data_IF_318318120573
#
_entry.id   IF_318318120573
#
_cell.length_a   1.000
_cell.length_b   1.000
_cell.length_c   1.000
_cell.angle_alpha   90.00
_cell.angle_beta   90.00
_cell.angle_gamma   90.00
#
_symmetry.space_group_name_H-M   'P 1'
#
loop_
_entity.id
_entity.type
_entity.pdbx_description
1 polymer ?
#
# COMPACT_ATOMS: atom_id res chain seq x y z
N UNK A 1 13.87 -2.33 37.48
CA UNK A 1 13.97 -3.65 38.17
C UNK A 1 12.44 -4.19 36.99
N UNK A 2 12.33 -5.22 36.44
CA UNK A 2 11.20 -5.76 35.79
C UNK A 2 10.19 -6.11 36.90
N UNK A 3 10.54 -6.33 38.26
CA UNK A 3 9.40 -6.22 38.88
C UNK A 3 8.30 -5.31 38.67
N UNK A 4 9.08 -3.33 38.86
CA UNK A 4 7.96 -2.12 38.91
C UNK A 4 7.53 -2.35 37.49
N UNK A 5 8.19 -2.80 36.60
CA UNK A 5 7.62 -2.62 35.04
C UNK A 5 6.60 -3.50 34.67
N UNK A 6 6.31 -4.29 35.33
CA UNK A 6 5.07 -5.55 35.63
C UNK A 6 3.87 -5.20 36.50
N UNK A 7 4.16 -4.69 37.38
CA UNK A 7 3.37 -3.94 38.55
C UNK A 7 2.42 -2.51 37.94
N UNK A 8 3.43 -1.74 37.21
CA UNK A 8 2.77 -0.76 36.29
C UNK A 8 2.04 -1.40 35.26
N UNK A 9 1.94 -2.12 34.17
CA UNK A 9 1.46 -2.50 32.95
C UNK A 9 0.27 -3.24 33.74
N UNK A 10 0.30 -4.10 34.80
CA UNK A 10 -0.86 -4.67 35.77
C UNK A 10 -1.51 -3.14 35.94
N UNK A 11 -1.25 -2.17 36.66
CA UNK A 11 -1.99 -1.09 36.83
C UNK A 11 -3.02 -0.46 35.80
N UNK A 12 -2.03 0.19 35.23
CA UNK A 12 -2.45 0.94 33.77
C UNK A 12 -3.63 0.03 32.86
N UNK A 13 -3.53 -1.26 32.64
CA UNK A 13 -4.31 -2.09 32.31
C UNK A 13 -5.95 -2.34 33.15
N UNK A 14 -5.94 -2.21 34.55
CA UNK A 14 -6.99 -2.43 34.96
C UNK A 14 -7.54 -0.86 35.26
N UNK A 15 -6.62 -0.07 35.41
CA UNK A 15 -7.29 1.50 34.81
C UNK A 15 -7.91 1.71 33.80
N UNK A 16 -7.78 1.29 32.43
CA UNK A 16 -8.20 1.11 31.32
C UNK A 16 -9.21 0.45 31.41
N UNK A 17 -9.50 -0.93 31.61
CA UNK A 17 -10.88 -1.40 32.12
C UNK A 17 -11.93 -1.01 32.68
N UNK A 18 -11.29 -0.43 34.10
CA UNK A 18 -12.14 0.44 35.16
C UNK A 18 -12.65 1.80 34.75
N UNK A 19 -11.97 2.58 34.01
CA UNK A 19 -12.59 3.58 33.56
C UNK A 19 -11.37 4.38 32.19
N UNK A 20 -11.83 4.04 31.04
CA UNK A 20 -10.94 4.32 29.65
C UNK A 20 -10.70 6.06 29.74
N UNK A 21 -11.82 6.36 30.06
CA UNK A 21 -11.20 8.22 30.05
C UNK A 21 -10.42 8.80 31.55
N UNK A 22 -10.13 8.12 31.86
CA UNK A 22 -9.04 8.25 33.57
C UNK A 22 -7.87 7.60 32.76
N UNK A 23 -7.92 6.77 32.16
CA UNK A 23 -6.43 6.22 31.65
C UNK A 23 -5.85 6.94 30.73
N UNK A 24 -6.99 7.73 30.00
CA UNK A 24 -6.41 8.75 28.77
C UNK A 24 -5.75 10.33 29.02
N UNK A 25 -7.05 10.30 30.12
CA UNK A 25 -6.50 11.83 30.62
C UNK A 25 -5.25 11.60 31.85
N UNK A 26 -4.78 10.76 32.73
CA UNK A 26 -3.45 10.12 33.01
C UNK A 26 -2.76 10.25 31.68
N UNK A 27 -2.44 9.65 30.70
CA UNK A 27 -1.59 9.63 29.00
C UNK A 27 -1.72 10.97 28.29
N UNK A 28 -2.56 12.30 28.75
CA UNK A 28 -2.66 13.40 28.03
C UNK A 28 -1.95 14.67 29.13
N UNK A 29 -1.57 13.98 30.68
CA UNK A 29 -0.84 15.05 31.56
C UNK A 29 0.42 14.61 31.50
N UNK A 30 1.00 13.70 31.29
CA UNK A 30 2.21 12.68 31.07
C UNK A 30 3.23 13.05 30.39
N UNK A 31 2.70 14.21 28.99
CA UNK A 31 4.03 14.98 27.83
C UNK A 31 3.45 16.19 27.32
N UNK A 32 3.64 17.11 27.52
CA UNK A 32 3.37 18.25 26.32
C UNK A 32 4.52 18.23 25.47
N UNK A 33 5.06 16.79 24.51
CA UNK A 33 5.84 17.25 23.63
C UNK A 33 5.84 18.85 22.79
N UNK A 34 6.64 19.88 23.00
CA UNK A 34 6.84 20.77 21.88
C UNK A 34 7.50 19.92 20.44
N UNK A 35 6.43 19.82 20.19
CA UNK A 35 6.57 19.44 18.26
C UNK A 35 7.50 20.52 17.84
N UNK A 36 8.58 20.72 17.98
CA UNK A 36 8.87 21.57 16.52
C UNK A 36 9.26 20.98 15.55
N UNK A 37 8.93 21.46 14.20
CA UNK A 37 8.57 20.98 13.17
C UNK A 37 9.73 20.27 12.44
N UNK A 38 10.46 19.82 12.17
CA UNK A 38 12.24 19.57 11.19
C UNK A 38 12.33 20.80 10.59
N UNK A 39 13.62 21.40 10.24
CA UNK A 39 13.65 22.55 9.54
C UNK A 39 13.34 22.33 7.81
N UNK A 40 12.76 22.94 7.18
CA UNK A 40 12.87 22.77 5.63
C UNK A 40 14.39 21.88 5.06
N UNK A 41 15.03 21.96 5.55
CA UNK A 41 16.98 21.95 4.79
C UNK A 41 16.47 19.83 5.45
N UNK A 42 16.19 20.26 6.54
CA UNK A 42 16.52 18.41 7.22
C UNK A 42 15.19 17.76 6.49
N UNK A 43 14.32 18.21 5.99
CA UNK A 43 13.07 17.36 5.73
C UNK A 43 13.76 17.13 3.97
N UNK A 44 14.31 18.43 3.38
CA UNK A 44 15.14 17.93 2.16
C UNK A 44 15.97 17.12 2.28
N UNK A 45 16.84 16.96 2.59
CA UNK A 45 18.50 16.18 3.54
C UNK A 45 17.37 14.56 3.32
N UNK A 46 16.69 14.78 4.08
CA UNK A 46 15.74 12.97 4.61
C UNK A 46 15.60 12.62 3.48
N UNK A 47 14.62 13.22 2.65
CA UNK A 47 13.92 12.86 1.24
C UNK A 47 14.87 12.68 0.41
N UNK A 48 15.74 13.51 -0.03
CA UNK A 48 16.86 13.29 -1.05
C UNK A 48 17.86 12.27 -0.71
N UNK A 49 18.20 12.06 0.95
CA UNK A 49 18.74 11.17 0.90
C UNK A 49 18.25 9.57 0.71
N UNK A 50 16.77 9.09 0.86
CA UNK A 50 16.25 8.37 -0.04
C UNK A 50 16.13 7.91 -0.75
N UNK A 51 15.78 9.40 -1.94
CA UNK A 51 15.73 8.71 -3.62
C UNK A 51 16.45 9.11 -3.89
N UNK A 52 17.72 9.87 -3.56
CA UNK A 52 18.89 10.15 -4.57
C UNK A 52 19.61 9.04 -5.21
N UNK A 53 19.62 8.26 -3.63
CA UNK A 53 20.55 6.83 -4.02
C UNK A 53 20.12 5.75 -4.83
N UNK A 54 20.55 4.88 -5.68
CA UNK A 54 20.08 4.53 -5.99
C UNK A 54 20.36 2.86 -5.88
N UNK A 55 19.32 2.46 -5.10
CA UNK A 55 19.42 0.60 -4.13
C UNK A 55 18.90 -0.19 -5.32
N UNK A 56 19.95 -0.93 -5.12
CA UNK A 56 19.76 -2.44 -5.80
C UNK A 56 18.84 -2.90 -4.57
N UNK A 57 17.83 -3.63 -5.57
CA UNK A 57 16.42 -4.65 -4.83
C UNK A 57 17.46 -6.45 -4.67
N UNK A 58 17.21 -6.16 -3.16
CA UNK A 58 17.62 -7.48 -2.36
C UNK A 58 16.64 -8.56 -3.00
N UNK A 59 17.40 -9.17 -3.93
CA UNK A 59 16.58 -10.31 -4.58
C UNK A 59 16.38 -11.52 -4.10
N UNK A 60 17.26 -11.46 -3.10
CA UNK A 60 17.53 -12.67 -2.43
C UNK A 60 16.97 -12.76 -0.61
N UNK A 61 16.25 -11.57 -0.39
CA UNK A 61 15.86 -11.34 0.66
C UNK A 61 15.07 -12.79 1.11
N UNK A 62 14.57 -13.42 2.32
CA UNK A 62 14.38 -14.17 3.13
C UNK A 62 13.00 -14.65 2.77
N UNK A 63 12.24 -13.70 2.83
CA UNK A 63 10.48 -13.71 2.59
C UNK A 63 10.63 -13.50 0.72
N UNK A 64 11.69 -13.70 0.12
CA UNK A 64 11.35 -14.24 -1.49
C UNK A 64 11.70 -15.43 -1.45
N UNK A 65 12.27 -16.43 -0.59
CA UNK A 65 12.70 -17.64 -0.61
C UNK A 65 11.80 -18.27 -0.52
N UNK A 66 10.98 -17.94 0.48
CA UNK A 66 9.77 -18.09 2.04
C UNK A 66 8.41 -18.23 0.71
N UNK A 67 8.48 -17.81 -0.13
CA UNK A 67 7.08 -17.05 -1.10
C UNK A 67 7.38 -17.94 -2.39
N UNK A 68 8.84 -18.74 -2.72
CA UNK A 68 9.33 -19.18 -3.66
C UNK A 68 8.58 -20.95 -3.18
N UNK A 69 9.04 -20.93 -1.89
CA UNK A 69 8.94 -22.40 -1.60
C UNK A 69 7.40 -22.47 -1.57
N UNK A 70 6.36 -21.41 -0.93
CA UNK A 70 4.99 -21.77 -0.16
C UNK A 70 4.24 -22.18 -1.61
N UNK A 71 5.12 -21.36 -2.85
CA UNK A 71 4.13 -21.50 -4.13
C UNK A 71 4.67 -22.09 -5.53
N UNK A 72 6.10 -23.04 -5.09
CA UNK A 72 6.62 -23.69 -5.94
C UNK A 72 5.80 -24.67 -6.62
N UNK A 73 4.96 -24.87 -6.43
CA UNK A 73 4.12 -26.53 -6.84
C UNK A 73 2.70 -25.52 -7.70
N UNK A 74 3.13 -24.27 -7.79
CA UNK A 74 2.22 -23.36 -8.65
C UNK A 74 2.53 -23.04 -10.04
N UNK A 75 1.93 -23.95 -11.02
CA UNK A 75 2.44 -23.55 -12.70
C UNK A 75 2.56 -22.34 -12.50
N UNK A 76 3.36 -21.91 -13.04
CA UNK A 76 3.07 -20.41 -14.06
C UNK A 76 2.22 -19.98 -15.21
N UNK A 77 1.27 -18.92 -15.11
CA UNK A 77 0.26 -18.66 -16.10
C UNK A 77 0.98 -18.42 -16.95
N UNK A 78 -0.15 -19.16 -18.22
CA UNK A 78 0.51 -19.66 -19.45
C UNK A 78 0.52 -18.12 -20.37
N UNK A 79 1.12 -17.69 -21.64
CA UNK A 79 1.12 -16.53 -21.96
C UNK A 79 -0.56 -16.06 -22.51
N UNK A 80 -0.93 -15.52 -22.41
CA UNK A 80 -2.38 -15.24 -22.74
C UNK A 80 -2.47 -14.07 -23.47
N UNK A 81 -3.23 -14.59 -24.56
CA UNK A 81 -3.19 -13.91 -26.04
C UNK A 81 -5.07 -13.43 -25.61
N UNK A 82 -4.86 -12.18 -25.26
CA UNK A 82 -5.72 -11.75 -25.25
C UNK A 82 -6.81 -11.34 -26.61
N UNK A 83 -7.99 -11.92 -26.53
CA UNK A 83 -9.11 -12.05 -28.12
C UNK A 83 -9.68 -11.00 -28.28
N UNK A 84 -9.63 -10.36 -29.40
CA UNK A 84 -11.21 -9.16 -29.89
C UNK A 84 -12.39 -8.88 -29.56
N UNK A 85 -12.71 -10.32 -29.22
CA UNK A 85 -14.09 -10.94 -28.77
C UNK A 85 -14.08 -10.53 -27.42
N UNK A 86 -13.06 -11.08 -26.66
CA UNK A 86 -13.10 -11.01 -25.31
C UNK A 86 -12.93 -9.44 -24.47
N UNK A 87 -12.32 -8.37 -25.36
CA UNK A 87 -11.86 -7.21 -25.20
C UNK A 87 -12.89 -6.46 -25.33
N UNK A 88 -13.96 -6.51 -26.32
CA UNK A 88 -15.42 -6.22 -26.68
C UNK A 88 -16.36 -6.80 -25.50
N UNK A 89 -16.48 -7.57 -24.77
CA UNK A 89 -16.93 -8.39 -23.80
C UNK A 89 -16.69 -7.45 -22.49
N UNK A 90 -15.79 -7.43 -22.64
CA UNK A 90 -15.27 -6.77 -21.45
C UNK A 90 -15.14 -4.97 -20.92
N UNK A 91 -14.89 -4.38 -22.39
CA UNK A 91 -15.20 -3.27 -22.20
C UNK A 91 -16.89 -2.68 -22.73
N UNK A 92 -17.77 -3.71 -22.89
CA UNK A 92 -19.35 -3.48 -22.44
C UNK A 92 -19.57 -3.12 -21.48
N UNK A 93 -19.28 -4.34 -20.61
CA UNK A 93 -19.63 -4.10 -19.00
C UNK A 93 -19.06 -2.81 -18.33
N UNK A 94 -17.99 -1.81 -18.76
CA UNK A 94 -17.44 -0.71 -18.18
C UNK A 94 -18.50 0.32 -18.07
N UNK A 95 -17.91 1.19 -17.08
CA UNK A 95 -18.88 2.42 -17.30
C UNK A 95 -17.98 3.47 -18.21
N UNK A 96 -19.28 3.94 -18.95
CA UNK A 96 -18.36 4.93 -20.12
C UNK A 96 -17.14 6.07 -19.38
N UNK A 97 -17.93 6.68 -18.30
CA UNK A 97 -17.38 7.83 -17.86
C UNK A 97 -16.42 7.53 -16.22
N UNK A 98 -16.37 6.18 -16.43
CA UNK A 98 -15.23 5.87 -14.92
C UNK A 98 -13.81 6.60 -14.74
N UNK A 99 -13.64 7.37 -14.00
CA UNK A 99 -12.05 7.90 -13.87
C UNK A 99 -10.93 6.86 -15.26
N UNK A 100 -10.04 8.17 -16.21
CA UNK A 100 -9.44 7.33 -17.06
C UNK A 100 -8.09 6.92 -16.21
N UNK A 101 -7.36 5.83 -17.04
CA UNK A 101 -6.05 5.55 -16.75
C UNK A 101 -4.97 6.34 -16.68
N UNK A 102 -3.37 5.65 -16.69
CA UNK A 102 -2.60 6.70 -17.11
C UNK A 102 -2.81 7.54 -18.68
N UNK A 103 -3.59 6.52 -19.30
CA UNK A 103 -3.57 7.11 -20.64
C UNK A 103 -4.33 8.31 -21.03
N UNK A 104 -5.46 8.93 -20.23
CA UNK A 104 -6.66 9.50 -19.94
C UNK A 104 -7.34 9.98 -21.00
N UNK A 105 -7.94 8.48 -21.36
CA UNK A 105 -8.82 8.19 -22.21
C UNK A 105 -10.28 7.15 -21.39
N UNK A 106 -11.43 7.76 -21.77
CA UNK A 106 -12.09 7.57 -20.94
C UNK A 106 -13.04 5.98 -22.04
N UNK A 107 -13.32 4.89 -21.25
CA UNK A 107 -14.16 3.86 -21.39
C UNK A 107 -15.05 4.31 -22.78
N UNK A 108 -15.80 5.25 -22.96
CA UNK A 108 -16.46 5.76 -23.56
C UNK A 108 -15.92 5.40 -25.40
N UNK A 109 -14.86 6.12 -25.48
CA UNK A 109 -14.19 5.79 -26.50
C UNK A 109 -13.50 4.52 -26.72
N UNK A 110 -13.49 4.10 -26.06
CA UNK A 110 -12.93 2.45 -26.48
C UNK A 110 -14.13 1.81 -26.91
N UNK A 111 -14.98 1.92 -26.25
CA UNK A 111 -16.54 1.47 -27.07
C UNK A 111 -16.62 1.98 -28.17
N UNK A 112 -16.46 3.36 -28.58
CA UNK A 112 -16.97 3.72 -29.77
C UNK A 112 -15.51 3.58 -31.02
N UNK A 113 -14.62 3.41 -30.48
CA UNK A 113 -13.13 2.97 -31.68
C UNK A 113 -13.31 1.63 -31.93
N UNK A 114 -14.06 0.83 -32.36
CA UNK A 114 -13.56 -0.54 -32.64
C UNK A 114 -12.96 -0.64 -33.24
N UNK A 115 -12.70 -0.19 -34.58
CA UNK A 115 -11.23 -0.15 -35.29
C UNK A 115 -9.77 -0.80 -34.39
N UNK A 116 -9.81 0.31 -33.25
CA UNK A 116 -8.52 0.05 -32.28
C UNK A 116 -8.77 -1.25 -31.69
N UNK A 117 -9.41 -2.19 -31.64
CA UNK A 117 -9.94 -3.57 -31.17
C UNK A 117 -8.92 -4.27 -31.56
N UNK A 118 -8.72 -4.35 -33.09
CA UNK A 118 -8.02 -5.12 -33.48
C UNK A 118 -6.02 -5.10 -33.10
N UNK A 119 -5.59 -3.64 -33.28
CA UNK A 119 -4.39 -3.26 -32.45
C UNK A 119 -3.92 -3.60 -31.31
N UNK A 120 -5.41 -3.79 -30.28
CA UNK A 120 -4.86 -4.00 -28.91
C UNK A 120 -4.88 -5.39 -28.71
N UNK A 121 -5.26 -6.26 -29.54
CA UNK A 121 -5.64 -7.58 -29.21
C UNK A 121 -4.53 -8.08 -30.52
N UNK A 122 -3.43 -7.57 -31.39
CA UNK A 122 -2.69 -7.90 -31.95
C UNK A 122 -1.08 -8.02 -31.31
#
# INVERSE_FOLDING_TARGET
>A
TRYKESNQIKADNNMFNKSEKQFYKKLKTSTRYEVTPPSKTDLTNFWKNMWSHESEHNYKAYWIEEEEQIHGDIKEQEDYILTEKELKQTIKQLPNWKGPGKDNIHNFWYKRFTILHKHLTA
#
